data_IF_411082409665
#
_entry.id   IF_411082409665
#
_cell.length_a   1.000
_cell.length_b   1.000
_cell.length_c   1.000
_cell.angle_alpha   90.00
_cell.angle_beta   90.00
_cell.angle_gamma   90.00
#
_symmetry.space_group_name_H-M   'P 1'
#
loop_
_entity.id
_entity.type
_entity.pdbx_description
1 polymer ?
#
# COMPACT_ATOMS: atom_id res chain seq x y z
N UNK A 1 -18.43 -31.62 9.23
CA UNK A 1 -17.42 -31.69 10.22
C UNK A 1 -16.48 -29.71 9.42
N UNK A 2 -16.25 -28.53 10.15
CA UNK A 2 -15.58 -28.02 9.68
C UNK A 2 -14.40 -27.94 9.62
N UNK A 3 -13.76 -28.43 8.88
CA UNK A 3 -12.17 -28.57 9.03
C UNK A 3 -11.39 -26.66 9.29
N UNK A 4 -9.77 -26.89 10.03
CA UNK A 4 -9.59 -25.75 10.19
C UNK A 4 -8.96 -25.00 8.84
N UNK A 5 -8.85 -24.03 8.38
CA UNK A 5 -8.49 -22.89 7.54
C UNK A 5 -7.04 -23.51 7.01
N UNK A 6 -6.61 -23.78 6.21
CA UNK A 6 -4.94 -24.06 5.40
C UNK A 6 -4.37 -23.03 4.51
N UNK A 7 -3.57 -22.28 4.30
CA UNK A 7 -2.85 -22.35 2.91
C UNK A 7 -2.56 -22.94 2.16
N UNK A 8 -3.35 -22.52 0.69
CA UNK A 8 -3.92 -23.05 -0.53
C UNK A 8 -2.46 -23.15 -1.00
N UNK A 9 -1.26 -23.36 -0.36
CA UNK A 9 -0.01 -23.54 -1.09
C UNK A 9 0.80 -24.34 -0.76
N UNK A 10 1.72 -24.64 -1.48
CA UNK A 10 3.12 -25.56 -0.67
C UNK A 10 4.21 -24.98 -0.95
N UNK A 11 5.45 -24.78 -0.31
CA UNK A 11 6.50 -24.14 -0.14
C UNK A 11 7.03 -24.90 -0.83
N UNK A 12 7.90 -24.73 -1.85
CA UNK A 12 9.00 -25.12 -2.37
C UNK A 12 10.57 -24.85 -2.68
N UNK A 13 9.99 -23.57 -2.27
CA UNK A 13 11.82 -22.31 -2.22
C UNK A 13 11.70 -22.00 -1.08
N UNK A 14 13.02 -21.92 -0.15
CA UNK A 14 13.44 -21.27 1.25
C UNK A 14 14.17 -20.45 1.39
N UNK A 15 14.25 -19.26 1.57
CA UNK A 15 15.02 -18.34 1.93
C UNK A 15 15.77 -18.29 3.44
N UNK A 16 17.00 -18.88 3.77
CA UNK A 16 17.45 -18.95 5.53
C UNK A 16 17.21 -17.69 6.22
N UNK A 17 17.32 -17.68 7.44
CA UNK A 17 16.72 -15.92 8.26
C UNK A 17 17.26 -16.78 9.61
N UNK A 18 17.84 -15.71 10.07
CA UNK A 18 19.05 -16.20 11.30
C UNK A 18 18.70 -15.20 12.13
N UNK A 19 18.55 -15.52 13.40
CA UNK A 19 17.74 -15.30 15.01
C UNK A 19 19.21 -14.49 15.47
N UNK A 20 18.85 -13.29 16.15
CA UNK A 20 19.80 -12.46 16.60
C UNK A 20 20.16 -12.32 18.20
N UNK A 21 20.67 -11.92 19.25
CA UNK A 21 20.88 -11.58 20.47
C UNK A 21 20.27 -9.95 20.55
N UNK A 22 19.63 -10.03 21.47
CA UNK A 22 19.49 -8.40 22.04
C UNK A 22 20.83 -7.66 21.60
N UNK A 23 21.38 -7.61 22.14
CA UNK A 23 23.41 -7.04 22.88
C UNK A 23 23.53 -6.96 20.78
N UNK A 24 23.26 -7.44 19.70
CA UNK A 24 23.96 -7.92 18.26
C UNK A 24 22.76 -6.43 17.86
N UNK A 25 21.54 -6.90 18.20
CA UNK A 25 20.45 -5.71 17.72
C UNK A 25 20.84 -4.10 17.92
N UNK A 26 20.90 -4.09 19.23
CA UNK A 26 21.58 -2.97 20.12
C UNK A 26 22.91 -2.27 19.20
N UNK A 27 24.11 -2.54 18.78
CA UNK A 27 24.87 -2.36 18.16
C UNK A 27 24.85 -1.81 16.45
N UNK A 28 23.87 -2.48 15.89
CA UNK A 28 23.44 -2.83 14.75
C UNK A 28 22.51 -1.63 14.50
N UNK A 29 21.69 -1.44 15.45
CA UNK A 29 20.69 -0.21 15.40
C UNK A 29 21.08 1.22 15.81
N UNK A 30 22.32 0.95 16.59
CA UNK A 30 22.91 2.25 16.60
C UNK A 30 24.04 2.41 15.65
N UNK A 31 24.32 1.59 14.93
CA UNK A 31 25.53 1.99 13.64
C UNK A 31 24.35 2.18 12.43
N UNK A 32 23.49 1.59 12.59
CA UNK A 32 22.40 2.64 11.41
C UNK A 32 21.45 4.14 11.85
N UNK A 33 22.17 4.35 12.86
CA UNK A 33 21.27 5.96 13.18
C UNK A 33 19.94 5.43 13.61
N UNK A 34 19.69 4.82 14.47
CA UNK A 34 18.69 3.91 14.51
C UNK A 34 17.57 4.55 13.88
N UNK A 35 18.04 4.32 11.82
CA UNK A 35 17.43 4.43 10.96
C UNK A 35 16.85 3.06 10.26
N UNK A 36 15.61 2.49 10.67
CA UNK A 36 15.61 1.11 10.47
C UNK A 36 15.21 0.96 8.80
N UNK A 37 15.25 1.75 7.55
CA UNK A 37 16.02 1.87 6.67
C UNK A 37 17.24 1.17 6.19
N UNK A 38 18.15 1.74 7.36
CA UNK A 38 19.79 1.22 6.84
C UNK A 38 20.01 -0.08 7.57
N UNK A 39 19.64 -0.36 7.92
CA UNK A 39 19.37 -2.10 8.51
C UNK A 39 19.84 -2.48 7.15
N UNK A 40 20.78 -3.87 7.18
CA UNK A 40 21.41 -4.89 5.90
C UNK A 40 20.10 -5.86 6.52
N UNK A 41 19.41 -6.00 5.86
CA UNK A 41 17.97 -7.26 5.40
C UNK A 41 18.73 -8.58 6.32
N UNK A 42 20.39 -8.92 6.47
CA UNK A 42 20.65 -9.91 7.03
C UNK A 42 20.93 -9.92 8.42
N UNK A 43 20.65 -8.59 9.12
CA UNK A 43 20.26 -8.38 10.30
C UNK A 43 19.18 -8.06 11.05
N UNK A 44 18.18 -8.81 10.17
CA UNK A 44 16.33 -8.77 10.49
C UNK A 44 15.95 -9.92 10.69
N UNK A 45 15.25 -10.34 11.49
CA UNK A 45 14.74 -11.74 12.12
C UNK A 45 13.31 -12.21 10.93
N UNK A 46 12.40 -11.40 10.99
CA UNK A 46 11.44 -10.88 10.39
C UNK A 46 11.36 -9.24 10.20
N UNK A 47 10.86 -9.32 8.68
CA UNK A 47 10.63 -7.76 7.35
C UNK A 47 9.78 -7.88 7.84
N UNK A 48 9.11 -6.79 8.40
CA UNK A 48 7.45 -6.28 7.72
C UNK A 48 7.56 -5.45 7.98
N UNK A 49 8.63 -4.83 6.90
CA UNK A 49 8.82 -3.07 6.69
C UNK A 49 7.24 -2.97 5.20
N UNK A 50 7.94 -4.08 4.39
CA UNK A 50 7.11 -3.31 3.54
C UNK A 50 6.48 -5.14 3.01
N UNK A 51 5.32 -4.92 2.17
CA UNK A 51 4.88 -5.92 1.37
C UNK A 51 5.09 -5.37 -0.38
N UNK A 52 5.87 -4.25 -0.93
CA UNK A 52 6.13 -4.61 -1.97
C UNK A 52 7.23 -4.76 -2.43
N UNK A 53 7.32 -6.13 -2.99
CA UNK A 53 8.42 -6.36 -3.95
C UNK A 53 8.78 -7.36 -3.03
N UNK A 54 8.35 -7.97 -1.65
CA UNK A 54 9.13 -8.80 -1.21
C UNK A 54 8.31 -10.22 -0.99
N UNK A 55 7.30 -10.54 -1.39
CA UNK A 55 6.22 -11.77 -1.55
C UNK A 55 6.95 -12.71 -2.74
N UNK A 56 6.71 -13.61 -2.63
CA UNK A 56 6.88 -14.94 -3.02
C UNK A 56 6.30 -15.22 -4.11
N UNK A 57 7.01 -15.56 -5.34
CA UNK A 57 6.02 -16.00 -6.79
C UNK A 57 5.73 -17.20 -6.88
N UNK A 58 4.71 -17.48 -7.79
CA UNK A 58 4.12 -19.17 -7.82
C UNK A 58 5.05 -20.02 -9.15
N UNK A 59 5.51 -21.12 -8.90
CA UNK A 59 5.80 -21.65 -9.67
C UNK A 59 5.36 -21.38 -10.99
N UNK A 60 4.29 -20.98 -11.49
CA UNK A 60 3.62 -20.44 -12.95
C UNK A 60 4.05 -19.03 -13.63
N UNK A 61 4.60 -18.23 -12.21
CA UNK A 61 4.91 -17.24 -12.61
C UNK A 61 6.81 -17.23 -12.80
N UNK A 62 7.39 -18.32 -12.11
CA UNK A 62 8.58 -18.56 -12.12
C UNK A 62 9.21 -19.33 -13.75
N UNK A 63 8.16 -19.65 -13.86
CA UNK A 63 7.74 -20.33 -15.41
C UNK A 63 7.64 -19.93 -16.42
N UNK A 64 6.76 -18.30 -15.86
CA UNK A 64 6.69 -17.29 -17.06
C UNK A 64 7.49 -16.68 -17.09
N UNK A 65 8.97 -16.54 -15.84
CA UNK A 65 9.90 -15.56 -16.35
C UNK A 65 10.94 -16.78 -17.44
N UNK A 66 10.86 -17.82 -17.14
CA UNK A 66 11.79 -18.64 -18.18
C UNK A 66 11.04 -18.48 -19.61
N UNK A 67 9.53 -18.35 -19.98
CA UNK A 67 9.46 -18.17 -21.61
C UNK A 67 9.21 -17.24 -21.87
N UNK A 68 9.13 -15.95 -21.38
CA UNK A 68 9.03 -14.62 -21.75
C UNK A 68 10.34 -14.21 -22.62
N UNK A 69 9.81 -13.30 -23.58
CA UNK A 69 10.43 -12.92 -24.96
C UNK A 69 10.76 -11.54 -24.49
N UNK A 70 12.27 -11.24 -24.80
CA UNK A 70 12.77 -10.38 -24.72
C UNK A 70 13.52 -9.29 -26.28
N UNK A 71 12.03 -8.44 -26.26
CA UNK A 71 12.12 -7.08 -27.44
C UNK A 71 12.32 -5.92 -27.12
N UNK A 72 13.19 -5.03 -27.49
CA UNK A 72 13.33 -3.96 -27.63
C UNK A 72 11.67 -3.08 -27.94
N UNK A 73 10.80 -3.68 -29.06
CA UNK A 73 9.69 -2.79 -29.29
C UNK A 73 8.85 -4.10 -29.78
N UNK A 74 7.90 -4.25 -28.88
CA UNK A 74 6.64 -5.37 -29.37
C UNK A 74 6.50 -6.97 -28.65
N UNK A 75 6.99 -6.82 -27.57
CA UNK A 75 7.47 -8.18 -27.04
C UNK A 75 5.86 -9.03 -27.10
N UNK A 76 6.27 -10.38 -27.18
CA UNK A 76 5.00 -11.13 -26.70
C UNK A 76 4.58 -10.96 -25.32
N UNK A 77 5.37 -10.76 -24.45
CA UNK A 77 5.13 -10.44 -23.25
C UNK A 77 4.16 -9.30 -23.21
N UNK A 78 4.83 -8.12 -23.50
CA UNK A 78 4.07 -6.75 -23.73
C UNK A 78 2.24 -7.70 -24.03
N UNK A 79 2.14 -8.20 -25.10
CA UNK A 79 1.02 -7.92 -25.82
C UNK A 79 -0.06 -9.19 -24.38
N UNK A 80 0.37 -9.85 -24.25
CA UNK A 80 0.14 -10.65 -23.02
C UNK A 80 -0.42 -9.98 -21.51
N UNK A 81 0.60 -9.14 -20.81
CA UNK A 81 0.21 -8.42 -20.03
C UNK A 81 -0.59 -7.22 -20.44
N UNK A 82 -0.90 -6.90 -21.57
CA UNK A 82 -2.24 -5.94 -22.16
C UNK A 82 -3.32 -6.43 -22.16
N UNK A 83 -3.27 -7.75 -22.81
CA UNK A 83 -4.12 -8.64 -22.77
C UNK A 83 -5.32 -8.75 -21.44
N UNK A 84 -4.21 -9.06 -20.38
CA UNK A 84 -4.71 -9.36 -19.38
C UNK A 84 -5.22 -8.17 -18.02
N UNK A 85 -4.16 -6.82 -18.61
CA UNK A 85 -5.09 -5.46 -18.37
C UNK A 85 -6.28 -5.38 -18.60
N UNK A 86 -6.55 -5.52 -20.01
CA UNK A 86 -8.01 -5.56 -20.74
C UNK A 86 -9.23 -6.33 -19.80
N UNK A 87 -8.71 -7.92 -20.17
CA UNK A 87 -9.54 -9.02 -18.90
C UNK A 87 -10.14 -8.10 -17.75
N UNK A 88 -9.15 -8.02 -17.11
CA UNK A 88 -9.55 -7.71 -15.51
C UNK A 88 -9.72 -6.40 -15.44
N UNK A 89 -9.43 -5.29 -15.81
CA UNK A 89 -9.55 -4.05 -15.78
C UNK A 89 -10.24 -2.92 -16.61
N UNK A 90 -10.72 -3.71 -17.64
CA UNK A 90 -11.36 -2.96 -19.27
C UNK A 90 -11.34 -1.81 -19.59
N UNK A 91 -9.31 -1.39 -19.73
CA UNK A 91 -8.30 -0.80 -20.07
C UNK A 91 -7.38 -1.21 -21.31
N UNK A 92 -7.76 -0.30 -22.10
CA UNK A 92 -6.92 -0.82 -23.64
C UNK A 92 -5.75 -0.09 -23.98
N UNK A 93 -5.48 1.15 -22.74
CA UNK A 93 -4.17 1.75 -23.14
C UNK A 93 -3.43 1.83 -22.29
N UNK A 94 -2.29 0.88 -22.51
CA UNK A 94 -1.66 0.39 -20.78
C UNK A 94 0.01 1.42 -21.32
N UNK A 95 0.67 1.73 -20.11
CA UNK A 95 2.26 1.85 -20.60
C UNK A 95 3.05 1.32 -19.30
N UNK A 96 3.57 0.30 -19.07
CA UNK A 96 4.44 -0.71 -18.32
C UNK A 96 5.37 0.53 -17.85
N UNK A 97 5.83 0.61 -16.48
CA UNK A 97 7.11 1.09 -15.75
C UNK A 97 7.40 0.18 -14.75
N UNK A 98 8.75 0.58 -14.32
CA UNK A 98 9.29 -0.55 -13.72
C UNK A 98 8.93 -0.38 -12.53
N UNK A 99 7.74 0.41 -11.47
CA UNK A 99 7.36 0.60 -10.44
C UNK A 99 6.55 1.59 -10.46
N UNK A 100 5.62 1.27 -9.69
CA UNK A 100 3.98 2.24 -8.98
C UNK A 100 4.16 4.09 -8.90
N UNK A 101 5.66 4.08 -8.23
CA UNK A 101 5.80 5.48 -7.98
C UNK A 101 6.51 6.30 -9.40
N UNK A 102 7.13 5.49 -10.19
CA UNK A 102 7.24 5.99 -11.69
C UNK A 102 5.96 5.86 -12.34
N UNK A 103 4.92 4.98 -12.44
CA UNK A 103 3.76 5.88 -12.96
C UNK A 103 2.79 6.85 -12.75
N UNK A 104 3.24 6.81 -11.68
CA UNK A 104 2.81 8.33 -10.81
C UNK A 104 3.70 9.90 -11.17
N UNK A 105 4.99 9.14 -11.53
CA UNK A 105 5.84 10.17 -11.99
C UNK A 105 5.18 11.15 -13.29
N UNK A 106 5.02 9.48 -14.17
CA UNK A 106 4.75 9.88 -15.36
C UNK A 106 3.72 10.62 -15.87
N UNK A 107 1.97 10.12 -14.70
CA UNK A 107 0.75 10.60 -15.14
C UNK A 107 0.65 11.46 -14.58
N UNK A 108 1.56 12.57 -13.27
CA UNK A 108 1.72 13.62 -13.03
C UNK A 108 2.25 14.31 -13.76
N UNK A 109 3.06 14.00 -14.19
CA UNK A 109 3.83 14.89 -15.42
C UNK A 109 2.87 16.10 -16.46
N UNK A 110 1.92 14.99 -16.84
CA UNK A 110 1.27 15.30 -17.54
C UNK A 110 -0.20 16.27 -17.21
N UNK A 111 -0.47 15.06 -16.11
CA UNK A 111 -1.80 16.17 -15.14
C UNK A 111 -1.74 17.25 -14.29
N UNK A 112 -0.78 17.58 -13.69
CA UNK A 112 -0.26 18.59 -12.83
C UNK A 112 0.40 19.54 -12.88
N UNK A 113 -0.34 20.71 -12.73
CA UNK A 113 0.38 22.25 -12.83
C UNK A 113 0.50 22.74 -10.93
N UNK A 114 1.47 24.45 -11.27
CA UNK A 114 1.51 25.00 -10.03
C UNK A 114 0.37 25.60 -9.74
N UNK A 115 -0.41 24.94 -8.42
CA UNK A 115 -1.54 25.42 -7.75
C UNK A 115 -2.71 24.32 -7.96
N UNK A 116 -2.24 23.56 -8.55
CA UNK A 116 -3.71 22.76 -8.68
C UNK A 116 -3.61 21.96 -7.48
N UNK A 117 -5.28 21.61 -7.24
CA UNK A 117 -6.06 20.86 -6.03
C UNK A 117 -6.21 19.72 -6.34
N UNK A 118 -5.66 18.27 -5.54
CA UNK A 118 -5.65 17.43 -6.04
C UNK A 118 -6.57 16.75 -4.47
N UNK A 119 -7.83 16.34 -4.96
CA UNK A 119 -8.73 15.51 -3.84
C UNK A 119 -8.39 14.19 -3.84
N UNK A 120 -8.27 13.55 -2.43
CA UNK A 120 -8.31 12.01 -2.66
C UNK A 120 -8.84 11.61 -1.34
N UNK A 121 -9.14 9.90 -1.09
CA UNK A 121 -9.70 9.76 0.08
C UNK A 121 -9.09 9.61 1.00
N UNK A 122 -7.35 9.51 0.78
CA UNK A 122 -6.67 9.68 1.40
C UNK A 122 -5.17 9.43 0.47
N UNK A 123 -4.04 10.38 0.30
CA UNK A 123 -3.07 10.34 -0.77
C UNK A 123 -2.03 9.26 0.25
N UNK A 124 -1.51 8.35 -0.72
CA UNK A 124 -0.08 7.66 -0.41
C UNK A 124 1.23 8.49 -0.23
N UNK A 125 2.13 8.02 0.26
CA UNK A 125 3.13 9.20 0.62
C UNK A 125 4.14 9.18 -0.67
N UNK A 126 3.97 8.57 -1.55
CA UNK A 126 4.60 8.86 -3.25
C UNK A 126 3.51 9.33 -3.63
N UNK A 127 2.37 9.57 -4.14
CA UNK A 127 1.27 9.92 -4.13
C UNK A 127 1.60 11.82 -4.05
N UNK A 128 1.54 12.12 -2.57
CA UNK A 128 1.56 13.26 -2.17
C UNK A 128 2.52 13.93 -2.62
N UNK A 129 4.08 13.44 -2.51
CA UNK A 129 5.23 13.50 -2.90
C UNK A 129 5.33 14.25 -3.96
N UNK A 130 4.73 13.08 -5.08
CA UNK A 130 4.56 13.91 -6.42
C UNK A 130 3.49 14.92 -6.74
N UNK A 131 2.66 15.18 -6.40
CA UNK A 131 1.79 16.58 -5.77
C UNK A 131 2.64 17.33 -5.74
N UNK A 132 3.01 17.35 -3.89
CA UNK A 132 3.74 18.85 -3.67
C UNK A 132 5.26 19.20 -4.35
N UNK A 133 5.81 18.04 -4.79
CA UNK A 133 6.88 18.11 -5.96
C UNK A 133 6.69 19.26 -6.86
N UNK A 134 5.27 19.01 -7.57
CA UNK A 134 4.52 19.77 -8.72
C UNK A 134 4.24 20.84 -7.92
N UNK A 135 3.91 21.70 -6.99
CA UNK A 135 3.57 22.85 -5.95
C UNK A 135 2.16 22.71 -6.27
N UNK A 136 1.31 21.72 -6.46
CA UNK A 136 0.35 21.31 -6.20
C UNK A 136 -0.56 21.05 -4.81
N UNK A 137 -1.56 20.70 -4.67
CA UNK A 137 -2.07 20.42 -3.15
C UNK A 137 -2.64 19.83 -3.41
N UNK A 138 -2.06 18.05 -2.12
CA UNK A 138 -3.06 17.15 -1.94
C UNK A 138 -3.92 17.12 -1.00
N UNK A 139 -5.22 17.14 -0.90
CA UNK A 139 -6.40 17.26 0.48
C UNK A 139 -7.05 15.98 0.13
N UNK A 140 -6.63 15.50 1.30
CA UNK A 140 -7.81 14.57 1.98
C UNK A 140 -8.76 14.54 2.44
N UNK A 141 -9.61 13.92 1.74
CA UNK A 141 -11.11 13.78 1.85
C UNK A 141 -11.81 12.69 2.70
N UNK A 142 -10.81 12.15 3.32
CA UNK A 142 -11.20 11.06 4.64
C UNK A 142 -12.26 11.41 5.55
N UNK A 143 -13.00 10.23 5.57
CA UNK A 143 -13.65 9.80 6.54
C UNK A 143 -13.87 9.73 7.98
N UNK A 144 -14.56 10.72 8.62
CA UNK A 144 -13.83 10.50 9.95
C UNK A 144 -13.90 9.32 10.73
N UNK A 145 -14.08 8.37 10.66
CA UNK A 145 -14.58 7.08 10.71
C UNK A 145 -13.01 6.43 11.24
N UNK A 146 -12.18 7.04 10.17
CA UNK A 146 -10.75 6.26 10.05
C UNK A 146 -9.62 6.58 10.45
N UNK A 147 -10.42 7.89 11.67
CA UNK A 147 -9.25 8.55 12.95
C UNK A 147 -9.73 7.88 14.01
N UNK A 148 -10.48 6.99 14.13
CA UNK A 148 -11.12 6.21 15.45
C UNK A 148 -10.53 4.91 15.28
N UNK A 149 -9.61 4.65 15.66
CA UNK A 149 -9.37 3.55 15.74
C UNK A 149 -9.93 2.34 16.19
N UNK A 150 -10.71 2.52 17.14
CA UNK A 150 -11.37 1.50 17.89
C UNK A 150 -12.86 1.42 17.12
N UNK A 151 -13.36 2.34 16.08
CA UNK A 151 -14.54 2.06 15.38
C UNK A 151 -14.23 0.68 14.35
N UNK A 152 -15.48 0.43 14.15
CA UNK A 152 -15.52 -1.22 13.33
C UNK A 152 -16.49 -0.93 12.22
N UNK A 153 -16.05 0.44 11.74
CA UNK A 153 -16.83 1.13 10.14
C UNK A 153 -15.96 -0.06 9.33
N UNK A 154 -17.09 -0.75 8.06
CA UNK A 154 -16.38 -1.66 7.55
C UNK A 154 -15.45 -0.98 6.21
N UNK A 155 -15.63 0.09 6.04
CA UNK A 155 -14.95 1.10 4.47
C UNK A 155 -14.45 2.48 5.48
N UNK A 156 -13.43 2.01 6.47
CA UNK A 156 -12.36 2.76 6.83
C UNK A 156 -11.71 4.22 5.44
N UNK A 157 -11.22 3.20 4.35
CA UNK A 157 -10.70 3.92 3.10
C UNK A 157 -11.96 4.78 2.34
N UNK A 158 -13.13 5.30 2.69
CA UNK A 158 -14.33 5.95 1.82
C UNK A 158 -13.53 7.71 1.94
N UNK A 159 -14.31 7.87 0.55
CA UNK A 159 -14.15 9.53 0.87
C UNK A 159 -15.53 10.44 1.59
N UNK A 160 -15.18 10.70 1.99
CA UNK A 160 -16.11 11.70 2.38
C UNK A 160 -16.70 12.59 1.48
N UNK A 161 -17.95 12.47 1.10
CA UNK A 161 -18.49 13.38 -0.15
C UNK A 161 -18.71 14.63 0.03
N UNK A 162 -18.78 14.79 1.33
CA UNK A 162 -19.35 16.22 1.66
C UNK A 162 -17.52 17.05 2.06
N UNK A 163 -16.82 16.64 1.95
CA UNK A 163 -15.63 17.31 1.76
C UNK A 163 -15.07 17.53 0.71
N UNK A 164 -15.19 16.38 -0.21
CA UNK A 164 -14.85 16.46 -1.74
C UNK A 164 -15.65 17.49 -2.49
N UNK A 165 -16.97 17.48 -2.61
CA UNK A 165 -18.27 18.72 -2.43
C UNK A 165 -17.27 19.84 -2.31
N UNK A 166 -16.74 20.13 -1.62
CA UNK A 166 -16.28 21.19 -1.15
C UNK A 166 -15.10 21.88 -2.22
N UNK A 167 -14.16 20.66 -2.35
CA UNK A 167 -13.31 21.11 -3.17
C UNK A 167 -13.34 21.19 -4.68
N UNK A 168 -14.59 20.34 -4.80
CA UNK A 168 -15.09 20.92 -6.28
C UNK A 168 -15.48 21.97 -6.23
N UNK A 169 -16.61 22.44 -5.36
CA UNK A 169 -16.64 23.73 -5.49
C UNK A 169 -16.30 25.12 -5.43
N UNK A 170 -14.42 24.83 -5.51
CA UNK A 170 -13.35 25.56 -5.96
C UNK A 170 -13.20 26.12 -7.16
N UNK A 171 -13.33 25.13 -7.81
CA UNK A 171 -13.22 24.94 -9.77
C UNK A 171 -13.11 26.37 -10.61
N UNK A 172 -14.66 27.11 -9.91
CA UNK A 172 -14.67 28.35 -10.71
C UNK A 172 -13.24 29.35 -10.49
N UNK A 173 -12.28 29.11 -9.16
CA UNK A 173 -11.47 29.77 -8.59
C UNK A 173 -10.11 29.03 -8.58
N UNK A 174 -10.19 28.09 -8.61
CA UNK A 174 -8.81 26.91 -8.98
C UNK A 174 -9.05 25.29 -9.69
N UNK A 175 -7.76 25.50 -10.27
CA UNK A 175 -8.65 24.23 -10.91
C UNK A 175 -7.75 22.73 -10.48
N UNK A 176 -8.51 21.79 -10.65
CA UNK A 176 -9.04 20.31 -9.81
C UNK A 176 -8.83 19.41 -11.02
N UNK A 177 -7.51 19.05 -11.64
CA UNK A 177 -7.43 18.28 -12.65
C UNK A 177 -7.85 16.65 -12.84
N UNK A 178 -7.69 16.15 -11.08
CA UNK A 178 -7.95 14.67 -11.09
C UNK A 178 -8.43 14.49 -9.70
N UNK A 179 -9.60 13.81 -9.41
CA UNK A 179 -9.55 12.72 -7.89
C UNK A 179 -8.93 11.71 -8.07
N UNK A 180 -7.81 11.59 -6.97
CA UNK A 180 -7.50 10.17 -6.50
C UNK A 180 -8.00 9.26 -5.78
N UNK A 181 -8.30 7.85 -6.31
CA UNK A 181 -8.74 6.99 -4.98
C UNK A 181 -7.53 6.53 -5.02
N UNK A 182 -7.47 5.79 -3.45
CA UNK A 182 -6.23 5.03 -3.07
C UNK A 182 -6.85 3.83 -2.56
N UNK A 183 -6.48 2.51 -3.03
CA UNK A 183 -7.88 1.30 -2.94
C UNK A 183 -6.40 0.20 -3.02
N UNK A 184 -6.49 -0.46 -1.30
CA UNK A 184 -6.99 -0.48 -0.07
C UNK A 184 -6.22 1.04 0.10
N UNK A 185 -6.73 1.94 1.27
CA UNK A 185 -6.12 2.84 1.37
C UNK A 185 -5.54 2.90 2.48
N UNK A 186 -3.97 2.95 2.36
CA UNK A 186 -2.77 2.36 3.16
C UNK A 186 -2.43 3.25 4.60
N UNK A 187 -2.88 4.96 3.99
CA UNK A 187 -2.70 6.16 5.01
C UNK A 187 -3.97 5.90 6.17
N UNK A 188 -4.88 5.27 6.03
CA UNK A 188 -6.07 4.99 7.11
C UNK A 188 -6.04 4.00 7.47
N UNK A 189 -4.82 3.08 7.16
CA UNK A 189 -4.66 1.79 8.14
C UNK A 189 -5.16 0.78 6.98
N UNK A 190 -4.93 0.52 5.46
CA UNK A 190 -4.98 -0.34 4.92
C UNK A 190 -6.81 -0.82 4.92
N UNK A 191 -7.59 -0.04 4.90
CA UNK A 191 -8.71 0.18 4.82
C UNK A 191 -9.51 0.65 3.45
N UNK A 192 -10.01 -0.73 3.23
CA UNK A 192 -11.23 -1.26 1.56
C UNK A 192 -11.71 0.34 1.33
N UNK A 193 -12.13 0.44 -0.15
CA UNK A 193 -13.19 1.75 -0.33
C UNK A 193 -14.32 0.76 -0.30
N UNK A 194 -15.80 0.75 0.12
CA UNK A 194 -17.23 -0.07 -0.89
C UNK A 194 -17.33 0.59 -1.99
N UNK A 195 -17.76 -0.66 -3.14
CA UNK A 195 -18.40 0.14 -4.16
C UNK A 195 -19.93 1.12 -3.99
N UNK A 196 -20.54 1.37 -3.10
CA UNK A 196 -21.19 2.13 -3.07
C UNK A 196 -20.12 4.03 -2.82
N UNK A 197 -19.37 3.51 -2.31
CA UNK A 197 -18.64 4.87 -2.42
C UNK A 197 -17.84 5.45 -3.77
N UNK A 198 -16.91 4.11 -4.02
CA UNK A 198 -16.50 4.29 -5.77
C UNK A 198 -17.83 4.80 -6.22
N UNK A 199 -18.89 4.52 -6.64
CA UNK A 199 -19.94 5.01 -7.78
C UNK A 199 -20.62 6.63 -7.54
N UNK A 200 -20.66 7.01 -5.58
CA UNK A 200 -21.08 7.96 -5.67
C UNK A 200 -19.81 9.34 -5.99
N UNK A 201 -18.60 8.83 -5.37
CA UNK A 201 -17.79 9.41 -5.91
C UNK A 201 -17.51 9.79 -7.47
N UNK A 202 -17.57 8.85 -8.25
CA UNK A 202 -17.43 8.98 -10.40
C UNK A 202 -18.76 9.63 -10.49
N UNK A 203 -19.59 9.24 -9.93
CA UNK A 203 -21.29 10.52 -10.06
C UNK A 203 -20.95 11.72 -9.80
N UNK A 204 -20.53 12.14 -9.01
CA UNK A 204 -19.98 13.63 -8.08
C UNK A 204 -18.99 13.87 -9.13
N UNK A 205 -17.56 13.52 -9.26
CA UNK A 205 -16.45 13.56 -9.65
C UNK A 205 -17.39 13.78 -11.55
N UNK A 206 -18.33 13.54 -12.43
CA UNK A 206 -18.82 13.44 -14.02
C UNK A 206 -19.66 15.37 -13.93
N UNK A 207 -20.19 15.28 -12.33
CA UNK A 207 -20.92 16.87 -12.56
C UNK A 207 -20.18 18.10 -12.34
N UNK A 208 -19.09 17.89 -12.78
CA UNK A 208 -17.73 18.69 -12.82
C UNK A 208 -16.70 18.49 -13.18
N UNK A 209 -17.21 17.73 -14.52
CA UNK A 209 -15.97 16.74 -15.13
C UNK A 209 -14.52 16.80 -14.64
N UNK A 210 -14.55 15.95 -13.69
CA UNK A 210 -13.03 16.16 -12.97
C UNK A 210 -13.15 14.41 -13.38
N UNK A 211 -11.92 13.64 -14.22
CA UNK A 211 -11.47 12.58 -14.10
C UNK A 211 -11.01 12.04 -12.83
N UNK A 212 -11.88 10.38 -12.58
CA UNK A 212 -11.13 9.89 -11.32
C UNK A 212 -10.03 8.90 -11.71
N UNK A 213 -8.94 9.03 -10.87
CA UNK A 213 -8.00 7.85 -11.60
C UNK A 213 -7.70 6.91 -9.77
N UNK A 214 -7.68 5.87 -9.78
CA UNK A 214 -6.98 4.74 -8.70
C UNK A 214 -5.64 4.59 -9.05
N UNK A 215 -5.34 4.79 -7.85
CA UNK A 215 -4.03 4.07 -6.89
C UNK A 215 -4.31 3.04 -6.52
N UNK A 216 -3.99 1.70 -7.61
CA UNK A 216 -4.81 0.46 -7.43
C UNK A 216 -3.72 -0.50 -7.35
N UNK A 217 -2.61 -0.41 -6.14
CA UNK A 217 -1.48 -0.86 -5.77
C UNK A 217 -2.05 -2.26 -4.69
N UNK A 218 -3.28 -2.47 -4.61
CA UNK A 218 -4.09 -4.01 -3.65
C UNK A 218 -5.32 -3.80 -4.02
N UNK A 219 -5.80 -3.64 -5.27
CA UNK A 219 -7.30 -3.71 -5.99
C UNK A 219 -8.05 -4.98 -5.39
N UNK A 220 -7.21 -6.08 -5.51
CA UNK A 220 -7.29 -7.22 -5.20
C UNK A 220 -7.69 -7.22 -3.19
N UNK A 221 -7.57 -7.05 -2.85
CA UNK A 221 -7.39 -7.12 -1.62
C UNK A 221 -8.84 -5.83 -1.03
N UNK A 222 -9.13 -5.41 -1.88
CA UNK A 222 -9.77 -4.08 -2.07
C UNK A 222 -11.58 -4.95 -2.60
N UNK A 223 -11.44 -5.69 -3.16
CA UNK A 223 -12.36 -6.37 -4.17
C UNK A 223 -13.05 -7.53 -3.09
N UNK A 224 -11.93 -8.04 -2.41
CA UNK A 224 -12.26 -9.23 -1.48
C UNK A 224 -12.74 -8.58 -0.61
N UNK A 225 -12.69 -7.82 0.31
CA UNK A 225 -13.17 -6.98 1.22
C UNK A 225 -14.91 -6.67 0.82
N UNK A 226 -15.36 -6.14 -0.46
CA UNK A 226 -16.36 -5.86 -0.70
C UNK A 226 -16.88 -7.09 -1.39
N UNK A 227 -16.60 -8.11 -1.48
CA UNK A 227 -17.59 -9.59 -1.29
C UNK A 227 -17.76 -9.86 -0.45
N UNK A 228 -17.00 -9.50 0.78
CA UNK A 228 -17.20 -10.41 1.87
C UNK A 228 -18.30 -8.99 2.64
N UNK A 229 -18.42 -7.53 2.79
CA UNK A 229 -18.76 -6.84 3.41
C UNK A 229 -19.78 -5.77 2.95
N UNK A 230 -20.01 -6.46 1.74
CA UNK A 230 -20.69 -5.19 1.15
C UNK A 230 -22.35 -6.24 0.48
N UNK A 231 -23.82 -5.52 0.91
CA UNK A 231 -24.60 -6.40 0.17
C UNK A 231 -24.57 -6.43 -0.95
N UNK A 232 -25.18 -7.40 -1.66
CA UNK A 232 -24.88 -7.96 -3.44
C UNK A 232 -24.04 -8.50 -3.46
N UNK A 233 -22.91 -8.77 -3.07
CA UNK A 233 -21.68 -8.99 -3.97
C UNK A 233 -21.19 -10.06 -3.67
N UNK A 234 -21.56 -10.97 -2.16
CA UNK A 234 -20.65 -11.91 -1.64
C UNK A 234 -21.28 -13.28 -2.55
N UNK A 235 -21.77 -13.11 -3.78
CA UNK A 235 -22.02 -14.41 -4.87
C UNK A 235 -21.14 -13.92 -6.46
N UNK A 236 -20.74 -12.88 -6.25
CA UNK A 236 -19.83 -12.02 -7.91
C UNK A 236 -17.89 -13.02 -7.66
N UNK A 237 -17.74 -13.06 -8.38
CA UNK A 237 -16.12 -13.19 -8.63
C UNK A 237 -15.42 -12.28 -8.09
N UNK A 238 -14.36 -12.61 -7.97
CA UNK A 238 -13.63 -11.29 -7.52
C UNK A 238 -12.98 -10.15 -8.85
N UNK A 239 -13.06 -11.29 -9.87
CA UNK A 239 -12.85 -10.14 -11.35
C UNK A 239 -14.08 -9.04 -11.85
N UNK A 240 -15.21 -10.14 -11.49
CA UNK A 240 -16.41 -9.42 -11.71
C UNK A 240 -16.62 -8.32 -10.59
N UNK A 241 -16.14 -8.40 -9.79
CA UNK A 241 -16.10 -6.84 -8.69
C UNK A 241 -15.09 -5.97 -9.31
N UNK A 242 -13.78 -6.62 -9.75
CA UNK A 242 -12.80 -5.78 -9.98
C UNK A 242 -13.09 -4.84 -11.33
N UNK A 243 -13.73 -5.55 -11.83
CA UNK A 243 -14.22 -5.12 -13.45
C UNK A 243 -15.34 -4.05 -13.33
N UNK A 244 -16.26 -3.94 -12.59
CA UNK A 244 -16.90 -3.19 -11.42
C UNK A 244 -16.30 -2.15 -11.25
N UNK A 245 -15.66 -2.26 -9.92
CA UNK A 245 -14.68 -1.00 -9.55
C UNK A 245 -14.32 -0.41 -10.46
N UNK A 246 -13.52 -0.64 -11.62
CA UNK A 246 -12.54 -0.07 -12.67
C UNK A 246 -13.83 0.49 -13.47
N UNK A 247 -14.92 0.13 -13.75
CA UNK A 247 -15.71 0.85 -14.58
C UNK A 247 -15.64 2.40 -14.66
N UNK A 248 -15.79 2.55 -12.82
CA UNK A 248 -15.91 3.96 -12.19
C UNK A 248 -14.40 4.96 -12.30
N UNK A 249 -13.82 4.22 -13.03
CA UNK A 249 -12.02 5.01 -12.98
C UNK A 249 -12.08 5.34 -14.35
N UNK A 250 -11.41 6.42 -14.74
CA UNK A 250 -10.67 6.91 -16.09
C UNK A 250 -9.25 6.84 -15.96
N UNK A 251 -8.48 6.43 -15.65
CA UNK A 251 -7.38 5.74 -15.60
C UNK A 251 -6.53 4.85 -13.80
N UNK A 252 -5.98 4.24 -14.05
CA UNK A 252 -5.60 3.99 -12.91
C UNK A 252 -3.95 4.10 -13.01
N UNK A 253 -2.79 4.18 -11.97
CA UNK A 253 -1.47 3.67 -11.44
C UNK A 253 -1.17 2.22 -10.85
N UNK A 254 -0.99 1.64 -11.42
CA UNK A 254 -0.50 0.46 -10.38
C UNK A 254 0.99 0.33 -10.30
N UNK A 255 1.01 -0.31 -8.97
CA UNK A 255 2.36 -0.73 -8.15
C UNK A 255 1.81 -2.63 -8.18
N UNK A 256 2.89 -3.10 -9.28
CA UNK A 256 2.83 -4.71 -9.55
C UNK A 256 3.63 -5.13 -8.56
N UNK A 257 4.22 -4.75 -7.68
CA UNK A 257 4.97 -5.31 -6.41
C UNK A 257 4.06 -5.80 -5.35
N UNK A 258 2.88 -5.41 -5.16
CA UNK A 258 1.62 -5.59 -4.60
C UNK A 258 1.15 -6.53 -4.53
N UNK A 259 -0.08 -6.57 -5.47
CA UNK A 259 -1.36 -7.64 -6.04
C UNK A 259 -1.07 -7.96 -7.42
N UNK A 260 0.08 -7.48 -7.89
CA UNK A 260 0.89 -8.05 -9.15
C UNK A 260 1.52 -9.34 -9.24
N UNK A 261 2.01 -9.48 -7.44
CA UNK A 261 2.82 -10.25 -6.86
C UNK A 261 4.02 -10.70 -7.43
N UNK A 262 4.79 -9.80 -7.67
CA UNK A 262 6.02 -9.89 -8.46
C UNK A 262 7.26 -8.66 -8.24
N UNK A 263 8.51 -8.98 -8.16
CA UNK A 263 9.62 -8.52 -7.29
C UNK A 263 10.09 -6.88 -8.10
N UNK A 264 9.50 -6.70 -9.43
CA UNK A 264 9.67 -5.43 -9.77
C UNK A 264 8.31 -5.14 -10.98
N UNK A 265 8.29 -4.11 -10.74
CA UNK A 265 7.12 -3.64 -12.36
C UNK A 265 5.51 -2.78 -11.67
N UNK A 266 5.62 -1.92 -12.71
CA UNK A 266 3.79 -1.19 -12.68
C UNK A 266 3.60 -0.67 -13.95
N UNK A 267 2.70 -0.59 -13.87
CA UNK A 267 2.20 0.42 -15.13
C UNK A 267 0.87 1.68 -15.07
N UNK A 268 0.78 2.68 -16.23
CA UNK A 268 -0.52 3.15 -16.12
C UNK A 268 -1.46 2.58 -16.87
N UNK A 269 -2.72 2.05 -17.05
CA UNK A 269 -3.75 1.98 -17.42
C UNK A 269 -4.88 3.31 -17.95
N UNK A 270 -5.76 3.63 -18.89
CA UNK A 270 -6.35 4.69 -19.20
C UNK A 270 -7.24 4.11 -20.50
N UNK A 271 -8.52 4.90 -20.42
CA UNK A 271 -9.34 5.08 -21.05
C UNK A 271 -8.76 6.13 -22.63
N UNK A 272 -8.54 7.38 -22.06
CA UNK A 272 -8.62 8.39 -22.74
C UNK A 272 -7.21 8.54 -23.83
N UNK A 273 -7.51 8.51 -25.10
CA UNK A 273 -6.62 7.74 -26.25
C UNK A 273 -5.31 9.64 -26.31
N UNK A 274 -5.76 10.53 -25.84
CA UNK A 274 -4.94 11.37 -25.88
C UNK A 274 -4.14 11.90 -24.57
N UNK A 275 -5.03 11.28 -23.46
CA UNK A 275 -3.76 11.12 -22.36
C UNK A 275 -2.84 9.95 -22.52
N UNK A 276 -2.74 9.03 -23.12
CA UNK A 276 -2.46 8.43 -23.75
C UNK A 276 -0.85 8.61 -24.49
N UNK A 277 -1.25 8.96 -25.40
CA UNK A 277 -0.34 10.13 -26.51
C UNK A 277 0.72 10.64 -25.47
N UNK A 278 -0.16 11.45 -24.47
CA UNK A 278 0.97 12.46 -23.50
C UNK A 278 1.74 11.92 -22.70
N UNK A 279 0.71 11.11 -22.31
CA UNK A 279 1.71 10.11 -21.16
C UNK A 279 3.19 9.09 -21.96
N UNK A 280 2.92 9.18 -22.79
CA UNK A 280 4.00 7.89 -23.74
C UNK A 280 5.00 8.78 -24.03
N UNK A 281 5.12 10.05 -24.41
CA UNK A 281 6.12 11.21 -24.42
C UNK A 281 7.24 11.06 -23.08
N UNK A 282 6.10 11.53 -21.93
CA UNK A 282 7.19 11.03 -20.88
C UNK A 282 7.51 9.43 -20.19
N UNK A 283 6.69 8.64 -20.83
CA UNK A 283 7.30 7.18 -20.54
C UNK A 283 8.69 7.13 -21.24
N UNK A 284 8.42 7.74 -22.18
CA UNK A 284 9.39 7.27 -22.82
C UNK A 284 10.87 8.27 -22.37
N UNK A 285 11.15 9.09 -21.95
CA UNK A 285 12.05 9.81 -21.15
C UNK A 285 12.55 9.35 -20.11
N UNK A 286 11.54 9.36 -19.41
CA UNK A 286 11.64 8.92 -17.45
C UNK A 286 11.78 7.07 -17.84
N UNK A 287 11.31 5.91 -18.22
CA UNK A 287 11.19 4.53 -18.18
C UNK A 287 11.81 3.62 -19.36
N UNK A 288 11.15 4.42 -20.31
CA UNK A 288 11.57 3.28 -21.43
C UNK A 288 10.40 3.22 -22.73
N UNK A 289 10.80 2.88 -23.52
CA UNK A 289 9.88 2.98 -25.07
C UNK A 289 8.33 2.26 -24.37
N UNK A 290 7.52 2.33 -25.29
CA UNK A 290 5.81 1.91 -24.71
C UNK A 290 5.18 0.71 -24.63
N UNK A 291 6.19 0.15 -25.23
CA UNK A 291 5.80 -1.30 -24.81
C UNK A 291 7.02 -2.01 -24.03
N UNK A 292 7.53 -1.50 -22.94
CA UNK A 292 8.92 -1.64 -22.24
C UNK A 292 8.61 -1.57 -21.24
N UNK A 293 8.74 -0.20 -21.22
CA UNK A 293 8.65 0.81 -19.96
C UNK A 293 9.73 0.39 -18.53
N UNK A 294 10.93 0.31 -19.04
CA UNK A 294 11.63 -0.14 -17.71
C UNK A 294 11.65 -1.30 -17.45
N UNK A 295 10.69 -2.31 -17.89
CA UNK A 295 10.79 -3.67 -18.14
C UNK A 295 11.35 -4.28 -18.87
N UNK A 296 11.85 -5.81 -18.34
CA UNK A 296 12.49 -7.02 -19.47
C UNK A 296 10.60 -7.59 -19.69
N UNK A 297 10.92 -8.40 -20.92
CA UNK A 297 10.06 -9.24 -21.05
C UNK A 297 9.45 -10.40 -20.12
N UNK A 298 10.60 -10.90 -19.92
CA UNK A 298 9.99 -11.58 -18.75
C UNK A 298 9.44 -11.46 -17.40
N UNK A 299 9.57 -10.34 -16.83
CA UNK A 299 8.96 -9.29 -15.55
C UNK A 299 7.55 -9.08 -16.12
N UNK A 300 7.48 -8.97 -17.71
CA UNK A 300 5.96 -8.00 -17.68
C UNK A 300 4.86 -9.52 -18.40
N UNK A 301 5.78 -10.53 -18.82
CA UNK A 301 5.10 -12.25 -18.67
C UNK A 301 4.76 -12.66 -17.05
N UNK A 302 5.50 -12.96 -15.94
CA UNK A 302 5.22 -12.96 -14.63
C UNK A 302 4.33 -12.00 -14.27
N UNK A 303 4.08 -10.94 -14.13
CA UNK A 303 2.99 -9.70 -14.17
C UNK A 303 1.81 -9.86 -14.59
N UNK A 304 1.51 -11.02 -16.34
CA UNK A 304 0.42 -10.97 -16.01
C UNK A 304 -0.09 -12.27 -15.70
N UNK A 305 0.63 -13.22 -15.22
CA UNK A 305 0.31 -14.18 -14.82
C UNK A 305 -0.29 -13.90 -13.05
N UNK A 306 1.05 -13.07 -12.75
CA UNK A 306 0.54 -12.66 -11.15
C UNK A 306 -1.46 -12.21 -11.01
N UNK A 307 -1.32 -11.46 -11.91
CA UNK A 307 -2.88 -10.46 -12.29
C UNK A 307 -3.97 -11.39 -12.12
N UNK A 308 -3.88 -12.60 -12.99
CA UNK A 308 -5.05 -13.56 -13.20
C UNK A 308 -4.46 -14.39 -11.74
N UNK A 309 -3.47 -14.84 -10.78
CA UNK A 309 -3.41 -15.43 -9.37
C UNK A 309 -4.31 -14.42 -8.45
N UNK A 310 -4.22 -13.02 -8.58
CA UNK A 310 -4.50 -12.18 -7.19
C UNK A 310 -5.88 -12.50 -7.13
N UNK A 311 -6.40 -12.60 -8.12
CA UNK A 311 -7.84 -12.20 -8.57
C UNK A 311 -8.96 -13.66 -8.23
N UNK A 312 -8.01 -14.53 -7.58
CA UNK A 312 -8.92 -15.72 -7.12
C UNK A 312 -9.15 -15.65 -5.55
N UNK A 313 -10.35 -16.03 -4.96
CA UNK A 313 -10.71 -16.42 -3.77
C UNK A 313 -10.17 -17.40 -2.56
N UNK A 314 -8.89 -18.59 -3.32
CA UNK A 314 -7.94 -19.13 -3.21
C UNK A 314 -6.77 -18.19 -2.19
N UNK A 315 -6.38 -17.67 -3.15
CA UNK A 315 -5.13 -16.56 -2.98
C UNK A 315 -5.17 -15.28 -1.93
N UNK A 316 -7.13 -14.65 -2.10
CA UNK A 316 -7.26 -13.91 -0.86
C UNK A 316 -7.36 -14.00 0.10
N UNK A 317 -8.34 -15.40 0.51
CA UNK A 317 -8.39 -16.17 1.69
C UNK A 317 -7.17 -15.96 2.58
N UNK A 318 -6.69 -16.66 1.45
CA UNK A 318 -4.37 -17.05 2.07
C UNK A 318 -4.32 -15.76 2.71
N UNK A 319 -4.16 -14.95 1.61
CA UNK A 319 -3.65 -13.47 1.92
C UNK A 319 -4.26 -12.63 3.40
N UNK A 320 -5.24 -12.39 3.04
CA UNK A 320 -6.45 -11.54 4.48
C UNK A 320 -6.33 -12.59 5.58
N UNK A 321 -6.83 -13.84 5.60
CA UNK A 321 -6.40 -14.16 7.00
C UNK A 321 -5.16 -14.49 7.74
N UNK A 322 -4.02 -14.60 6.56
CA UNK A 322 -2.60 -14.41 7.46
C UNK A 322 -2.75 -12.89 8.49
N UNK A 323 -2.95 -11.77 7.87
CA UNK A 323 -3.44 -10.52 8.18
C UNK A 323 -3.96 -10.42 9.61
N UNK A 324 -5.37 -11.03 9.59
CA UNK A 324 -6.24 -11.28 10.55
C UNK A 324 -6.08 -11.97 11.36
N UNK A 325 -4.86 -13.33 11.22
CA UNK A 325 -4.19 -13.64 12.54
C UNK A 325 -3.53 -12.87 13.12
N UNK A 326 -2.48 -12.38 12.48
CA UNK A 326 -1.82 -11.05 13.69
C UNK A 326 -2.52 -10.37 14.25
N UNK A 327 -3.40 -9.93 13.79
CA UNK A 327 -4.37 -8.62 14.36
C UNK A 327 -5.54 -9.43 15.36
N UNK A 328 -5.59 -10.58 15.28
CA UNK A 328 -6.92 -10.75 16.16
C UNK A 328 -5.97 -11.52 17.55
N UNK A 329 -4.49 -11.93 17.45
CA UNK A 329 -3.77 -12.33 18.46
C UNK A 329 -3.35 -10.77 19.13
N UNK A 330 -2.85 -9.76 18.13
CA UNK A 330 -2.96 -8.66 19.24
C UNK A 330 -3.71 -8.31 19.88
N UNK A 331 -5.67 -8.21 19.51
CA UNK A 331 -6.26 -7.93 19.90
C UNK A 331 -6.70 -8.97 21.52
N UNK A 332 -6.55 -10.20 21.12
CA UNK A 332 -6.45 -11.24 22.90
C UNK A 332 -5.30 -10.54 23.47
N UNK A 333 -4.22 -9.82 23.54
CA UNK A 333 -3.29 -9.33 24.14
C UNK A 333 -3.83 -7.79 24.26
N UNK A 334 -4.74 -7.34 24.15
CA UNK A 334 -5.09 -6.12 24.53
C UNK A 334 -4.31 -5.07 23.69
N UNK A 335 -3.84 -5.42 23.20
CA UNK A 335 -2.79 -4.44 22.39
C UNK A 335 -3.59 -3.40 21.36
N UNK A 336 -3.80 -2.02 20.94
CA UNK A 336 -4.10 -0.86 20.52
C UNK A 336 -3.79 -1.25 18.88
N UNK A 337 -4.77 -1.83 17.96
CA UNK A 337 -4.65 -1.45 16.80
C UNK A 337 -5.59 -0.87 16.32
N UNK A 338 -5.04 -0.05 14.72
CA UNK A 338 -6.51 0.37 13.99
C UNK A 338 -7.72 -1.02 13.66
N UNK A 339 -9.12 -0.48 13.73
CA UNK A 339 -10.10 -1.77 13.67
C UNK A 339 -11.18 -1.24 12.22
N UNK A 340 -11.27 -1.94 11.67
CA UNK A 340 -11.15 -3.63 11.53
C UNK A 340 -9.60 -3.66 10.80
N UNK A 341 -8.99 -5.24 10.97
CA UNK A 341 -7.64 -5.55 10.27
C UNK A 341 -8.21 -5.24 8.80
N UNK A 342 -6.78 -4.79 8.32
CA UNK A 342 -6.77 -4.31 7.22
C UNK A 342 -6.35 -5.16 5.87
N UNK A 343 -5.74 -5.20 4.70
CA UNK A 343 -5.87 -6.16 3.60
C UNK A 343 -4.46 -6.70 3.80
N UNK A 344 -3.48 -5.48 4.19
CA UNK A 344 -1.60 -5.96 3.62
C UNK A 344 -1.27 -6.04 5.27
N UNK A 345 -1.44 -5.79 6.08
CA UNK A 345 -0.55 -4.71 7.61
C UNK A 345 -1.76 -4.86 8.52
N UNK A 346 -1.08 -5.09 9.68
CA UNK A 346 -1.74 -4.64 10.98
C UNK A 346 -0.64 -3.44 11.36
N UNK A 347 -1.81 -2.18 11.83
CA UNK A 347 -1.66 -1.02 12.17
C UNK A 347 -1.75 -0.78 13.50
N UNK A 348 -0.98 -1.34 14.73
CA UNK A 348 -0.18 -0.74 15.76
C UNK A 348 -0.80 0.73 16.05
N UNK A 349 -1.97 1.11 16.89
CA UNK A 349 -1.58 2.68 17.47
C UNK A 349 -1.18 3.19 18.44
N UNK A 350 0.58 3.49 17.57
CA UNK A 350 1.56 3.82 18.70
C UNK A 350 1.06 4.96 19.81
N UNK A 351 0.23 5.82 19.41
CA UNK A 351 -0.16 6.98 20.81
C UNK A 351 -1.22 5.87 21.98
N UNK A 352 -1.89 5.16 21.50
CA UNK A 352 -2.35 4.09 22.12
C UNK A 352 -1.46 3.66 23.06
N UNK A 353 -0.52 2.81 22.65
CA UNK A 353 0.61 2.05 22.89
C UNK A 353 1.33 2.55 23.96
N UNK A 354 1.66 3.68 23.42
CA UNK A 354 2.61 4.67 24.47
C UNK A 354 2.40 6.08 24.44
N UNK A 355 1.50 6.29 25.67
CA UNK A 355 0.77 7.49 25.66
C UNK A 355 1.03 8.38 26.74
N UNK A 356 2.57 7.86 27.11
CA UNK A 356 3.25 8.95 27.74
C UNK A 356 4.71 9.19 26.91
N UNK A 357 5.02 8.69 25.59
CA UNK A 357 6.08 9.59 25.19
C UNK A 357 5.39 10.92 23.99
N UNK A 358 6.19 11.83 24.23
CA UNK A 358 6.04 12.70 23.33
C UNK A 358 6.52 12.74 22.10
N UNK A 359 4.85 13.61 21.49
CA UNK A 359 5.01 13.35 19.61
C UNK A 359 6.40 13.78 19.17
N UNK A 360 7.04 14.91 19.74
CA UNK A 360 8.19 15.33 19.68
C UNK A 360 9.39 14.21 19.52
N UNK A 361 8.69 13.24 20.12
CA UNK A 361 10.09 11.74 20.30
C UNK A 361 9.78 11.03 19.14
N UNK A 362 8.58 11.06 18.52
CA UNK A 362 8.61 10.47 17.11
C UNK A 362 7.76 8.86 17.23
N UNK A 363 6.89 8.66 17.94
CA UNK A 363 6.17 7.72 18.99
C UNK A 363 6.13 6.66 18.14
N UNK A 364 5.48 6.26 16.96
CA UNK A 364 5.27 5.30 16.20
C UNK A 364 7.18 4.66 16.25
N UNK A 365 7.86 5.70 15.63
CA UNK A 365 9.37 5.06 15.12
C UNK A 365 9.58 4.51 16.10
N UNK A 366 10.21 5.49 17.57
CA UNK A 366 10.50 4.48 18.65
C UNK A 366 9.84 3.39 19.27
N UNK A 367 8.52 2.87 18.91
CA UNK A 367 7.79 1.66 18.84
C UNK A 367 8.77 0.96 18.11
N UNK A 368 8.58 1.30 16.74
CA UNK A 368 9.10 0.11 15.64
C UNK A 368 10.88 0.02 15.86
N UNK A 369 11.73 0.67 16.36
CA UNK A 369 12.70 0.32 17.13
C UNK A 369 12.89 -0.31 18.24
N UNK A 370 11.97 -0.40 19.23
CA UNK A 370 11.59 -1.28 20.36
C UNK A 370 11.21 -2.47 20.34
N UNK A 371 10.58 -2.72 18.95
CA UNK A 371 10.36 -3.91 18.32
C UNK A 371 11.44 -4.67 17.85
N UNK A 372 12.40 -4.07 17.26
CA UNK A 372 12.99 -4.60 16.47
C UNK A 372 14.37 -5.18 17.85
N UNK A 373 14.69 -4.32 18.57
CA UNK A 373 15.13 -4.77 19.93
C UNK A 373 15.07 -5.78 20.22
N UNK A 374 13.38 -5.58 20.88
CA UNK A 374 12.93 -6.79 21.30
C UNK A 374 12.70 -8.51 20.55
N UNK A 375 12.33 -8.23 19.07
CA UNK A 375 12.34 -9.70 18.73
C UNK A 375 12.44 -9.90 17.18
N UNK A 376 13.59 -8.57 17.06
CA UNK A 376 14.89 -8.69 15.68
C UNK A 376 13.20 -8.30 14.45
N UNK A 377 12.25 -8.10 14.57
CA UNK A 377 11.21 -7.55 13.92
C UNK A 377 11.45 -5.98 13.39
N UNK A 378 11.47 -5.93 12.12
CA UNK A 378 11.58 -4.21 11.51
C UNK A 378 10.03 -4.24 10.76
N UNK A 379 9.36 -3.41 11.57
CA UNK A 379 8.46 -3.03 11.23
C UNK A 379 8.57 -1.23 10.73
N UNK A 380 7.30 -0.39 10.24
CA UNK A 380 7.52 0.68 10.06
C UNK A 380 6.59 1.97 10.35
N UNK A 381 7.32 3.08 10.98
CA UNK A 381 6.60 4.36 10.93
C UNK A 381 5.35 4.51 10.13
N UNK A 382 4.29 5.09 10.29
CA UNK A 382 3.51 5.70 9.60
C UNK A 382 2.87 6.83 10.48
N UNK A 383 3.44 7.42 10.61
CA UNK A 383 3.13 8.67 11.35
C UNK A 383 3.94 10.02 11.08
N UNK A 384 4.26 10.80 12.35
CA UNK A 384 5.20 12.16 11.97
C UNK A 384 6.32 12.00 10.89
N UNK A 385 7.10 10.64 11.01
CA UNK A 385 8.11 10.86 10.14
C UNK A 385 7.72 10.94 8.24
N UNK A 386 6.57 9.83 8.40
CA UNK A 386 6.21 9.43 7.02
C UNK A 386 5.58 10.95 6.05
N UNK A 387 4.85 11.76 7.40
CA UNK A 387 4.59 13.09 6.87
C UNK A 387 4.80 13.97 6.62
N UNK A 388 6.23 13.59 6.34
CA UNK A 388 7.20 14.85 6.30
C UNK A 388 7.20 15.98 7.20
N UNK A 389 8.54 17.07 6.54
CA UNK A 389 8.17 18.15 7.15
C UNK A 389 7.58 19.25 6.44
N UNK A 390 6.66 20.60 6.54
CA UNK A 390 5.97 21.86 5.81
C UNK A 390 7.23 21.80 5.50
N UNK A 391 7.02 21.71 3.72
CA UNK A 391 7.95 22.55 2.86
C UNK A 391 8.29 24.20 2.82
N UNK A 392 7.02 25.12 3.77
CA UNK A 392 7.63 26.12 3.81
C UNK A 392 8.41 26.96 5.41
N UNK A 393 7.71 26.21 6.02
CA UNK A 393 8.30 26.20 7.96
C UNK A 393 8.83 25.57 8.16
N UNK A 394 9.52 24.44 7.46
CA UNK A 394 10.51 23.45 7.89
C UNK A 394 9.95 22.37 9.61
N UNK A 395 9.04 22.78 9.79
CA UNK A 395 8.41 22.14 11.13
C UNK A 395 7.49 20.74 10.80
N UNK A 396 8.01 20.05 11.82
CA UNK A 396 7.05 18.89 12.04
C UNK A 396 5.47 18.64 11.62
N UNK A 397 5.07 17.81 10.57
CA UNK A 397 4.00 17.70 10.15
C UNK A 397 3.25 16.08 12.01
N UNK A 398 2.22 16.66 12.32
CA UNK A 398 1.40 15.78 13.38
C UNK A 398 0.71 15.25 12.95
N UNK A 399 0.21 14.10 12.46
CA UNK A 399 -1.12 13.74 11.69
C UNK A 399 -1.74 13.24 12.95
N UNK A 400 -2.85 13.18 12.52
CA UNK A 400 -3.87 12.25 13.52
C UNK A 400 -3.54 11.11 14.12
N UNK A 401 -3.02 9.99 13.21
CA UNK A 401 -3.00 8.94 13.22
C UNK A 401 -1.11 8.37 13.16
N UNK A 402 -0.93 7.60 14.12
CA UNK A 402 0.46 7.32 14.10
C UNK A 402 0.65 5.90 14.57
N UNK A 403 0.68 5.04 13.72
CA UNK A 403 1.01 3.69 13.70
C UNK A 403 2.39 3.14 12.93
N UNK A 404 2.57 2.02 13.90
CA UNK A 404 3.60 1.03 13.80
C UNK A 404 2.53 -0.02 12.90
N UNK A 405 3.14 0.04 11.67
CA UNK A 405 2.60 -0.79 10.17
C UNK A 405 3.47 -2.23 10.12
N UNK A 406 2.65 -2.89 10.68
CA UNK A 406 3.46 -4.36 10.28
C UNK A 406 2.63 -4.97 8.78
N UNK A 407 3.83 -4.60 7.78
CA UNK A 407 3.21 -5.17 6.39
C UNK A 407 3.49 -6.71 6.34
N UNK A 408 2.83 -7.35 5.81
CA UNK A 408 2.94 -8.77 5.64
C UNK A 408 3.26 -9.11 4.29
N UNK A 409 4.63 -9.44 4.09
CA UNK A 409 5.00 -9.89 2.31
C UNK A 409 3.91 -11.14 2.26
N UNK A 410 3.57 -11.22 0.95
CA UNK A 410 2.86 -12.43 0.24
C UNK A 410 3.34 -13.93 0.02
N UNK A 411 2.71 -14.76 0.67
CA UNK A 411 3.73 -16.03 0.68
C UNK A 411 4.81 -16.40 1.17
N UNK A 412 5.33 -15.24 1.81
CA UNK A 412 6.79 -15.38 3.12
C UNK A 412 6.68 -15.61 4.35
N UNK A 413 6.18 -15.39 5.18
CA UNK A 413 5.81 -15.71 6.63
C UNK A 413 5.31 -16.94 6.81
N UNK A 414 5.64 -17.96 7.61
CA UNK A 414 4.31 -18.46 8.32
C UNK A 414 3.40 -17.93 10.01
N UNK A 415 2.39 -18.58 10.04
CA UNK A 415 1.80 -17.92 11.28
C UNK A 415 2.47 -18.18 12.70
N UNK A 416 3.66 -18.99 12.16
CA UNK A 416 4.52 -19.34 13.45
C UNK A 416 5.38 -18.13 13.59
N UNK A 417 5.79 -17.52 12.60
CA UNK A 417 6.34 -15.78 12.61
C UNK A 417 5.50 -14.78 12.98
N UNK A 418 4.00 -14.85 12.65
CA UNK A 418 3.37 -13.42 13.30
C UNK A 418 3.28 -13.85 15.03
N UNK A 419 3.27 -15.30 15.42
CA UNK A 419 3.08 -15.25 17.17
C UNK A 419 4.25 -14.79 17.92
N UNK A 420 5.80 -15.10 16.83
CA UNK A 420 6.57 -14.18 17.48
C UNK A 420 6.63 -12.88 17.51
N UNK A 421 5.83 -11.96 16.36
CA UNK A 421 5.97 -10.50 16.22
C UNK A 421 4.81 -10.43 17.43
N UNK A 422 3.90 -10.98 17.77
CA UNK A 422 2.59 -10.95 18.46
C UNK A 422 3.27 -10.89 20.45
N UNK A 423 3.82 -12.09 20.31
CA UNK A 423 4.62 -12.07 21.70
C UNK A 423 5.95 -10.95 21.99
N UNK A 424 6.59 -10.74 20.96
CA UNK A 424 7.27 -9.28 21.34
C UNK A 424 7.12 -8.14 21.30
N UNK A 425 5.53 -8.05 20.51
CA UNK A 425 4.65 -6.70 20.85
C UNK A 425 4.06 -6.55 22.58
N UNK A 426 3.68 -8.19 23.00
CA UNK A 426 3.47 -8.54 24.40
C UNK A 426 4.07 -7.87 25.24
N UNK A 427 5.24 -8.53 24.98
CA UNK A 427 6.56 -7.91 26.10
C UNK A 427 6.67 -6.53 26.47
N UNK A 428 7.00 -5.80 25.04
CA UNK A 428 7.07 -4.46 25.17
C UNK A 428 6.01 -3.88 25.90
N UNK A 429 4.31 -4.60 25.51
CA UNK A 429 3.64 -4.21 25.99
C UNK A 429 3.07 -4.08 28.12
N UNK A 430 3.57 -5.10 28.23
CA UNK A 430 3.55 -5.18 29.88
C UNK A 430 5.26 -4.18 30.09
N UNK A 431 5.84 -4.46 29.42
CA UNK A 431 7.06 -3.58 30.23
C UNK A 431 7.13 -1.82 29.70
N UNK A 432 6.44 -1.44 28.98
CA UNK A 432 6.76 -0.33 27.95
C UNK A 432 6.78 0.91 28.95
N UNK A 433 6.60 1.00 29.87
CA UNK A 433 6.99 2.39 30.95
C UNK A 433 8.49 2.27 31.50
N UNK A 434 9.08 1.23 31.11
CA UNK A 434 10.28 1.11 31.49
C UNK A 434 11.14 1.36 30.53
N UNK A 435 11.19 1.19 29.07
CA UNK A 435 11.74 1.11 27.39
C UNK A 435 11.84 2.37 26.94
N UNK A 436 10.52 2.92 27.11
CA UNK A 436 10.01 3.73 26.30
C UNK A 436 10.93 5.43 26.99
N UNK A 437 11.44 5.75 27.59
CA UNK A 437 12.42 6.60 28.23
C UNK A 437 13.96 6.23 28.12
N UNK A 438 14.35 5.47 27.34
CA UNK A 438 15.69 5.08 26.86
C UNK A 438 15.56 4.97 25.50
N UNK A 439 14.98 4.87 24.64
CA UNK A 439 14.44 4.54 23.18
C UNK A 439 14.19 6.01 22.61
N UNK A 440 13.22 6.44 23.28
CA UNK A 440 12.48 7.84 22.97
C UNK A 440 13.79 9.66 22.85
N UNK A 441 14.81 9.67 23.62
CA UNK A 441 16.08 10.12 24.21
C UNK A 441 16.80 10.05 22.95
N UNK A 442 17.22 8.97 22.54
CA UNK A 442 18.23 8.23 21.49
C UNK A 442 17.49 8.31 20.03
N UNK A 443 16.60 8.36 19.85
CA UNK A 443 15.99 8.72 18.49
C UNK A 443 15.64 10.62 18.33
N UNK A 444 15.53 11.14 19.35
CA UNK A 444 15.11 13.21 19.23
C UNK A 444 16.43 13.92 18.98
N UNK A 445 17.68 12.85 19.82
CA UNK A 445 19.02 13.70 19.31
C UNK A 445 19.11 13.56 17.90
N UNK A 446 18.49 12.68 17.18
CA UNK A 446 19.16 11.74 15.56
C UNK A 446 18.27 12.30 14.74
N UNK A 447 17.03 12.73 14.49
CA UNK A 447 16.27 12.97 13.43
C UNK A 447 16.02 14.50 13.84
#
# INVERSE_FOLDING_TARGET
>A
MNLPFAENYKIKMVEPIYRSTREQRVKWIAEANYNLFNLSSDKVYIDLLTDSGTGAMSDRQWGAIMTGDESYAGSSSFYHLKEKIAEIFGFEHVLPTHQGRAAENVLFSVLLKEGDLVPGNSHFDTTKGHIEYRKAKAIDCTIDEAFDTDSQFPFKGNVDLKKLEKVFKQIPYNRVPVMIMTITCNSSGGQPVSMENLRAVKQMANQYNVPVIFDSARFAENAWFIQQREEGFSQKSIKEIVNEMFSYADAMTMSSKKDGIVNIGGFIAMKDQELYDKASMFNIMYEGFVTYGGMAGRDMNALAVGLDEVTTNDFLDTRINQVQYLGNKLIEYGIPIQHPVGGHAVFVDAKKFLPYVPKEEFIAQTLAIILYLEAGVRGVEVGTLLADRDPETRDNRYPKLEFLRLAIPRRSYTNNHMDVVAAGLKNIYDIRRSEERRVGKECRSRW
#
